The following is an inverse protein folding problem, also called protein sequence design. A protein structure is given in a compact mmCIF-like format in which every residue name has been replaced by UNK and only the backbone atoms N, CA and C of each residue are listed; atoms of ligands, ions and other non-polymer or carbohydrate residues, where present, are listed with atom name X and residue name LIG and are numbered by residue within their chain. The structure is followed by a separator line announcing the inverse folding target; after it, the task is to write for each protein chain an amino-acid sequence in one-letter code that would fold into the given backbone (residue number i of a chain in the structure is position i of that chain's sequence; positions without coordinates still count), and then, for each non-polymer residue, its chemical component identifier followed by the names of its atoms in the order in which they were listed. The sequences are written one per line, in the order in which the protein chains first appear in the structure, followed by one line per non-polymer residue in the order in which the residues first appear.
data_IF_868383224214
#
_entry.id   IF_868383224214
#
_cell.length_a   1.000
_cell.length_b   1.000
_cell.length_c   1.000
_cell.angle_alpha   90.00
_cell.angle_beta   90.00
_cell.angle_gamma   90.00
#
_symmetry.space_group_name_H-M   'P 1'
#
loop_
_entity.id
_entity.type
_entity.pdbx_description
1 polymer ?
#
# COMPACT_ATOMS: atom_id res chain seq x y z
N UNK A 1 14.72 -2.83 7.60
CA UNK A 1 15.29 -1.63 6.98
C UNK A 1 14.31 -1.27 5.40
N UNK A 2 14.11 -0.03 5.04
CA UNK A 2 13.93 0.18 3.66
C UNK A 2 14.63 -0.07 2.86
N UNK A 3 15.76 0.22 3.19
CA UNK A 3 17.07 0.24 2.42
C UNK A 3 17.20 -1.28 2.00
N UNK A 4 17.37 -2.11 2.48
CA UNK A 4 16.97 -3.51 1.41
C UNK A 4 15.72 -4.06 0.79
N UNK A 5 14.62 -3.38 0.90
CA UNK A 5 13.45 -3.38 -0.05
C UNK A 5 14.13 -3.00 -1.08
N UNK A 6 14.49 -1.87 -1.59
CA UNK A 6 15.36 -0.89 -3.13
C UNK A 6 15.71 -2.21 -3.58
N UNK A 7 16.65 -2.97 -2.78
CA UNK A 7 17.58 -3.76 -3.20
C UNK A 7 17.12 -5.38 -3.69
N UNK A 8 15.74 -5.52 -3.83
CA UNK A 8 14.52 -6.51 -4.36
C UNK A 8 13.56 -6.30 -5.25
N UNK A 9 13.89 -4.87 -5.62
CA UNK A 9 12.68 -5.20 -6.79
C UNK A 9 11.26 -5.49 -6.14
N UNK A 10 10.99 -5.27 -5.05
CA UNK A 10 9.52 -5.80 -4.82
C UNK A 10 8.91 -3.63 -4.49
N UNK A 11 7.23 -4.44 -4.99
CA UNK A 11 6.44 -3.05 -5.24
C UNK A 11 6.19 -2.54 -3.49
N UNK A 12 6.59 -1.30 -3.57
CA UNK A 12 6.71 -0.19 -1.97
C UNK A 12 5.13 0.24 -2.39
N UNK A 13 4.79 0.73 -1.33
CA UNK A 13 3.43 1.29 -1.68
C UNK A 13 3.25 2.22 -0.26
N UNK A 14 3.16 3.13 -0.33
CA UNK A 14 2.98 4.44 0.98
C UNK A 14 1.68 5.10 0.88
N UNK A 15 0.72 4.92 2.30
CA UNK A 15 -0.22 6.05 1.94
C UNK A 15 0.33 7.32 3.09
N UNK A 16 -0.03 8.92 2.07
CA UNK A 16 0.40 9.57 2.65
C UNK A 16 -0.54 10.47 3.46
N UNK A 17 -0.93 10.31 4.69
CA UNK A 17 -1.81 11.08 5.25
C UNK A 17 -2.16 12.53 5.39
N UNK A 18 -0.86 13.19 4.98
CA UNK A 18 -1.21 15.03 4.23
C UNK A 18 -1.88 15.12 3.00
N UNK A 19 -1.36 14.47 2.11
CA UNK A 19 -1.77 14.48 0.80
C UNK A 19 -2.94 13.22 0.85
N UNK A 20 -3.60 12.72 1.50
CA UNK A 20 -4.59 11.32 1.66
C UNK A 20 -4.98 10.60 0.50
N UNK A 21 -3.50 10.31 -0.11
CA UNK A 21 -3.28 9.20 -1.61
C UNK A 21 -2.33 8.26 -0.93
N UNK A 22 -2.06 7.33 -1.91
CA UNK A 22 -1.59 6.36 -2.73
C UNK A 22 -0.04 6.53 -3.41
N UNK A 23 1.31 6.04 -2.69
CA UNK A 23 1.98 6.34 -3.62
C UNK A 23 3.13 5.02 -3.67
N UNK A 24 3.12 4.60 -5.00
CA UNK A 24 4.57 3.65 -5.21
C UNK A 24 5.47 4.33 -5.77
N UNK A 25 6.66 3.17 -4.88
CA UNK A 25 8.15 3.48 -5.56
C UNK A 25 8.43 2.56 -6.60
N UNK A 26 9.17 3.59 -7.82
CA UNK A 26 9.00 3.04 -9.57
C UNK A 26 10.84 3.05 -9.60
N UNK A 27 11.64 3.02 -8.35
CA UNK A 27 13.01 2.43 -8.10
C UNK A 27 13.71 3.94 -8.19
N UNK A 28 12.81 5.23 -9.47
CA UNK A 28 13.24 6.15 -9.41
C UNK A 28 13.17 7.63 -8.61
N UNK A 29 11.36 6.84 -8.58
CA UNK A 29 10.40 8.17 -7.85
C UNK A 29 9.40 7.72 -7.62
N UNK A 30 8.84 8.36 -6.19
CA UNK A 30 7.04 8.36 -5.73
C UNK A 30 6.30 8.53 -6.43
N UNK A 31 5.74 7.70 -7.33
CA UNK A 31 4.30 7.72 -8.55
C UNK A 31 2.49 7.67 -7.90
N UNK A 32 1.69 8.49 -7.85
CA UNK A 32 0.77 8.32 -7.29
C UNK A 32 0.17 7.17 -7.83
N UNK A 33 -0.57 6.26 -6.96
CA UNK A 33 -1.26 5.05 -7.97
C UNK A 33 -2.16 4.34 -7.14
N UNK A 34 -3.09 3.54 -7.25
CA UNK A 34 -4.28 2.90 -6.28
C UNK A 34 -3.36 1.07 -6.13
N UNK A 35 -3.05 0.65 -5.37
CA UNK A 35 -2.20 -0.26 -4.52
C UNK A 35 -3.13 -1.48 -4.64
N UNK A 36 -2.76 -2.47 -5.21
CA UNK A 36 -3.65 -4.22 -4.99
C UNK A 36 -2.74 -4.99 -4.61
N UNK A 37 -3.19 -5.37 -3.39
CA UNK A 37 -2.37 -6.86 -2.59
C UNK A 37 -2.53 -7.77 -3.77
N UNK A 38 -1.50 -8.25 -4.90
CA UNK A 38 -1.31 -9.25 -5.19
C UNK A 38 -0.71 -10.52 -4.99
N UNK A 39 0.36 -10.24 -3.93
CA UNK A 39 1.28 -10.92 -3.79
C UNK A 39 0.59 -11.79 -2.22
N UNK A 40 1.24 -12.74 -1.88
CA UNK A 40 1.22 -13.29 -0.56
C UNK A 40 2.09 -12.45 0.87
N UNK A 41 3.26 -12.78 0.05
CA UNK A 41 4.27 -11.78 0.99
C UNK A 41 4.27 -10.60 1.29
N UNK A 42 3.21 -10.15 2.03
CA UNK A 42 3.10 -8.62 2.36
C UNK A 42 3.92 -8.25 3.71
N UNK A 43 4.95 -6.90 3.96
CA UNK A 43 5.12 -6.29 5.69
C UNK A 43 4.25 -5.05 4.96
N UNK A 44 3.50 -4.59 6.16
CA UNK A 44 2.80 -3.81 6.25
C UNK A 44 4.23 -2.78 7.66
N UNK A 45 4.12 -1.58 7.39
CA UNK A 45 5.03 -0.82 8.45
C UNK A 45 3.98 0.30 8.34
N UNK A 46 3.83 0.60 9.64
CA UNK A 46 2.85 1.95 10.01
C UNK A 46 3.33 3.38 10.61
N UNK A 47 2.91 4.41 11.11
CA UNK A 47 2.82 4.97 12.20
C UNK A 47 1.98 4.83 13.22
N UNK A 48 2.40 5.42 14.39
CA UNK A 48 1.80 4.81 15.81
C UNK A 48 0.39 6.02 15.86
N UNK A 49 0.40 6.87 15.19
CA UNK A 49 -0.81 7.90 14.42
C UNK A 49 -1.26 7.89 13.37
N UNK A 50 -2.61 7.15 13.28
CA UNK A 50 -3.17 6.90 12.21
C UNK A 50 -4.32 7.89 12.18
N UNK A 51 -4.67 8.41 11.47
CA UNK A 51 -5.72 8.74 11.31
C UNK A 51 -7.32 8.48 10.61
N UNK A 52 -8.50 9.05 10.98
CA UNK A 52 -9.40 7.96 10.66
C UNK A 52 -9.91 7.62 8.98
N UNK A 53 -9.14 8.74 8.43
CA UNK A 53 -9.37 8.56 7.04
C UNK A 53 -8.06 8.20 6.53
N UNK A 54 -7.14 7.54 7.27
CA UNK A 54 -6.03 6.59 6.62
C UNK A 54 -6.43 4.95 7.05
N UNK A 55 -7.04 4.87 8.47
CA UNK A 55 -7.50 3.55 8.80
C UNK A 55 -8.90 2.89 7.58
N UNK A 56 -9.52 4.15 7.09
CA UNK A 56 -10.70 3.74 5.72
C UNK A 56 -9.87 3.30 4.48
N UNK A 57 -8.63 4.50 4.30
CA UNK A 57 -8.16 3.86 2.81
C UNK A 57 -7.45 2.46 3.34
N UNK A 58 -7.33 2.14 4.26
CA UNK A 58 -6.17 0.69 4.19
C UNK A 58 -7.28 -0.41 4.27
N UNK A 59 -8.47 0.22 4.95
CA UNK A 59 -9.89 -0.71 4.67
C UNK A 59 -9.90 -1.33 3.25
N UNK A 60 -10.13 0.06 2.54
CA UNK A 60 -10.98 0.37 1.11
C UNK A 60 -9.51 -0.78 0.40
N UNK A 61 -8.23 -0.87 0.40
CA UNK A 61 -7.67 -1.82 -0.13
C UNK A 61 -7.43 -3.15 0.38
N UNK A 62 -7.60 -3.31 1.46
CA UNK A 62 -8.19 -5.04 1.82
C UNK A 62 -9.35 -5.14 1.04
N UNK A 63 -10.17 -4.57 1.29
CA UNK A 63 -11.67 -4.99 0.44
C UNK A 63 -11.19 -5.41 -1.25
N UNK A 64 -10.59 -3.70 -1.62
CA UNK A 64 -10.51 -4.46 -3.16
C UNK A 64 -9.59 -4.93 -3.43
N UNK A 65 -8.58 -5.29 -3.01
CA UNK A 65 -7.82 -6.51 -3.12
C UNK A 65 -8.45 -7.77 -2.74
N UNK A 66 -9.14 -8.12 -1.92
CA UNK A 66 -9.52 -9.36 -1.61
C UNK A 66 -11.09 -9.65 -2.14
N UNK A 67 -11.50 -8.74 -2.36
CA UNK A 67 -12.81 -9.12 -2.72
C UNK A 67 -12.95 -10.01 -3.47
N UNK A 68 -13.30 -11.66 -3.09
CA UNK A 68 -13.34 -12.35 -3.69
C UNK A 68 -14.77 -12.48 -3.97
N UNK A 69 -15.47 -11.83 -5.06
CA UNK A 69 -16.15 -11.82 -6.27
C UNK A 69 -15.80 -12.98 -7.47
N UNK A 70 -16.13 -14.35 -6.59
CA UNK A 70 -15.87 -15.44 -7.75
C UNK A 70 -17.29 -15.71 -7.31
N UNK A 71 -17.83 -15.47 -9.23
CA UNK A 71 -19.55 -15.84 -8.99
C UNK A 71 -18.92 -17.75 -9.19
N UNK A 72 -19.57 -18.21 -8.69
CA UNK A 72 -19.61 -19.53 -8.44
C UNK A 72 -20.29 -20.38 -10.21
#
# INVERSE_FOLDING_TARGET
SVELAKMWSKELWVYDQARRGWFTWTGAAWTEGTPRITSMDLCGTGTRYLEDHAVDAIAALFETSFDTTVPD
#
